data_IF_846523987612
#
_entry.id   IF_846523987612
#
_cell.length_a   1.000
_cell.length_b   1.000
_cell.length_c   1.000
_cell.angle_alpha   90.00
_cell.angle_beta   90.00
_cell.angle_gamma   90.00
#
_symmetry.space_group_name_H-M   'P 1'
#
loop_
_entity.id
_entity.type
_entity.pdbx_description
1 polymer ?
2 non-polymer ?
3 water ?
#
# COMPACT_ATOMS: atom_id res chain seq x y z
N UNK A 1 4.36 -11.56 -13.84
CA UNK A 1 5.82 -11.80 -13.74
C UNK A 1 6.36 -11.40 -12.36
N UNK A 2 7.67 -11.25 -12.26
CA UNK A 2 8.34 -10.82 -11.03
C UNK A 2 8.59 -9.34 -11.18
N UNK A 3 8.21 -8.56 -10.19
CA UNK A 3 8.39 -7.12 -10.28
C UNK A 3 9.08 -6.59 -9.02
N UNK A 4 10.23 -5.92 -9.20
CA UNK A 4 10.99 -5.35 -8.07
C UNK A 4 10.34 -4.06 -7.60
N UNK A 5 10.81 -3.53 -6.48
CA UNK A 5 10.18 -2.34 -5.93
C UNK A 5 10.99 -1.06 -5.94
N UNK A 6 12.01 -1.03 -6.80
CA UNK A 6 12.86 0.14 -6.95
C UNK A 6 12.05 1.31 -7.47
N UNK A 7 11.02 1.01 -8.24
CA UNK A 7 10.13 2.06 -8.74
C UNK A 7 8.68 1.75 -8.28
N UNK A 8 7.76 2.71 -8.34
CA UNK A 8 6.39 2.39 -7.98
C UNK A 8 5.89 1.23 -8.85
N UNK A 9 5.17 0.26 -8.25
CA UNK A 9 4.65 -0.88 -9.02
C UNK A 9 3.36 -0.52 -9.82
N UNK A 10 3.54 0.22 -10.92
CA UNK A 10 2.44 0.64 -11.78
C UNK A 10 2.11 -0.33 -12.89
N UNK A 11 0.83 -0.60 -13.13
CA UNK A 11 0.47 -1.50 -14.21
C UNK A 11 -0.69 -0.90 -15.00
N UNK A 12 -0.90 -1.45 -16.18
CA UNK A 12 -2.00 -1.01 -17.01
C UNK A 12 -3.26 -1.90 -16.75
N UNK A 13 -4.40 -1.25 -16.52
CA UNK A 13 -5.63 -1.98 -16.34
C UNK A 13 -6.65 -1.50 -17.37
N UNK A 14 -7.57 -2.39 -17.73
CA UNK A 14 -8.63 -2.08 -18.66
C UNK A 14 -9.93 -2.33 -17.93
N UNK A 15 -10.67 -1.26 -17.67
CA UNK A 15 -11.91 -1.35 -16.96
C UNK A 15 -12.96 -0.40 -17.55
N UNK A 16 -14.13 -0.96 -17.83
CA UNK A 16 -15.23 -0.17 -18.37
C UNK A 16 -14.92 0.40 -19.73
N UNK A 17 -14.21 -0.40 -20.55
CA UNK A 17 -13.82 0.02 -21.88
C UNK A 17 -12.63 0.98 -21.91
N UNK A 18 -12.18 1.44 -20.74
CA UNK A 18 -11.08 2.41 -20.62
C UNK A 18 -9.73 1.89 -20.13
N UNK A 19 -8.67 2.50 -20.63
CA UNK A 19 -7.32 2.10 -20.23
C UNK A 19 -6.79 3.05 -19.16
N UNK A 20 -6.27 2.50 -18.07
CA UNK A 20 -5.76 3.33 -17.00
C UNK A 20 -4.56 2.70 -16.37
N UNK A 21 -3.82 3.51 -15.63
CA UNK A 21 -2.64 3.00 -14.92
C UNK A 21 -3.03 2.95 -13.46
N UNK A 22 -2.59 1.91 -12.77
CA UNK A 22 -2.91 1.71 -11.36
C UNK A 22 -1.70 1.15 -10.59
N UNK A 23 -1.62 1.52 -9.31
CA UNK A 23 -0.53 1.10 -8.45
C UNK A 23 -0.89 -0.20 -7.71
N UNK A 24 -0.05 -1.23 -7.86
CA UNK A 24 -0.29 -2.50 -7.16
C UNK A 24 0.05 -2.28 -5.68
N UNK A 25 -0.97 -2.32 -4.83
CA UNK A 25 -0.78 -2.01 -3.42
C UNK A 25 -1.11 -3.10 -2.41
N UNK A 26 -0.09 -3.74 -1.85
CA UNK A 26 -0.34 -4.79 -0.86
C UNK A 26 -0.91 -4.25 0.46
N UNK A 27 -0.80 -2.95 0.69
CA UNK A 27 -1.31 -2.36 1.92
C UNK A 27 -2.76 -1.86 1.88
N UNK A 28 -3.47 -2.12 0.79
CA UNK A 28 -4.86 -1.72 0.66
C UNK A 28 -5.72 -3.00 0.63
N UNK A 29 -6.77 -3.07 1.44
CA UNK A 29 -7.58 -4.28 1.38
C UNK A 29 -8.46 -4.14 0.17
N UNK A 30 -8.76 -2.90 -0.20
CA UNK A 30 -9.66 -2.60 -1.32
C UNK A 30 -9.03 -1.92 -2.56
N UNK A 31 -9.77 -1.95 -3.66
CA UNK A 31 -9.30 -1.34 -4.88
C UNK A 31 -10.10 -0.06 -5.01
N UNK A 32 -9.43 1.06 -5.27
CA UNK A 32 -10.14 2.33 -5.41
C UNK A 32 -9.58 3.16 -6.57
N UNK A 33 -10.45 3.55 -7.49
CA UNK A 33 -10.01 4.32 -8.65
C UNK A 33 -10.51 5.76 -8.63
N UNK A 34 -9.75 6.65 -9.27
CA UNK A 34 -10.12 8.06 -9.38
C UNK A 34 -11.50 8.12 -10.05
N UNK A 35 -12.19 9.25 -9.95
CA UNK A 35 -13.53 9.36 -10.55
C UNK A 35 -13.55 8.93 -12.03
N UNK A 36 -14.48 8.05 -12.34
CA UNK A 36 -14.62 7.58 -13.70
C UNK A 36 -16.07 7.17 -13.90
N UNK A 37 -16.48 7.15 -15.17
CA UNK A 37 -17.85 6.78 -15.51
C UNK A 37 -17.97 5.28 -15.54
N UNK A 38 -18.77 4.78 -14.61
CA UNK A 38 -19.00 3.36 -14.47
C UNK A 38 -20.49 3.11 -14.52
N UNK A 39 -20.90 2.05 -15.21
CA UNK A 39 -22.32 1.76 -15.30
C UNK A 39 -22.70 0.77 -14.21
N UNK A 40 -23.99 0.70 -13.88
CA UNK A 40 -24.43 -0.24 -12.87
C UNK A 40 -24.89 0.37 -11.57
N UNK A 41 -25.20 -0.51 -10.61
CA UNK A 41 -25.67 -0.12 -9.29
C UNK A 41 -24.61 -0.07 -8.20
N UNK A 42 -24.78 0.88 -7.28
CA UNK A 42 -23.81 1.04 -6.21
C UNK A 42 -24.43 1.38 -4.86
N UNK A 43 -23.68 1.04 -3.81
CA UNK A 43 -24.03 1.29 -2.40
C UNK A 43 -22.95 2.31 -2.00
N UNK A 44 -23.30 3.34 -1.23
CA UNK A 44 -22.24 4.29 -0.86
C UNK A 44 -21.34 3.70 0.23
N UNK A 45 -20.12 4.22 0.38
CA UNK A 45 -19.23 3.70 1.41
C UNK A 45 -18.14 4.69 1.75
N UNK A 46 -17.51 4.50 2.91
CA UNK A 46 -16.44 5.37 3.37
C UNK A 46 -15.23 4.53 3.74
N UNK A 47 -14.05 4.96 3.32
CA UNK A 47 -12.83 4.23 3.64
C UNK A 47 -11.79 5.21 4.10
N UNK A 48 -10.82 4.70 4.84
CA UNK A 48 -9.77 5.55 5.35
C UNK A 48 -8.38 5.04 5.09
N UNK A 49 -7.43 5.95 5.24
CA UNK A 49 -6.03 5.64 5.05
C UNK A 49 -5.28 6.56 5.97
N UNK A 50 -4.10 7.01 5.57
CA UNK A 50 -3.31 7.91 6.42
C UNK A 50 -3.80 9.32 6.77
N UNK A 51 -4.17 10.13 5.79
CA UNK A 51 -4.64 11.47 6.12
C UNK A 51 -6.12 11.56 6.43
N UNK A 52 -6.71 10.48 6.94
CA UNK A 52 -8.12 10.52 7.27
C UNK A 52 -9.02 9.65 6.41
N UNK A 53 -10.27 10.07 6.21
CA UNK A 53 -11.21 9.26 5.43
C UNK A 53 -11.86 10.00 4.25
N UNK A 54 -12.35 9.22 3.26
CA UNK A 54 -13.07 9.75 2.07
C UNK A 54 -14.30 8.92 1.76
N UNK A 55 -15.23 9.48 0.99
CA UNK A 55 -16.45 8.78 0.58
C UNK A 55 -16.32 8.27 -0.88
N UNK A 56 -16.66 7.00 -1.08
CA UNK A 56 -16.55 6.39 -2.40
C UNK A 56 -17.77 5.54 -2.75
N UNK A 57 -18.03 5.37 -4.04
CA UNK A 57 -19.16 4.55 -4.44
C UNK A 57 -18.68 3.13 -4.66
N UNK A 58 -19.44 2.18 -4.15
CA UNK A 58 -19.09 0.79 -4.29
C UNK A 58 -19.84 0.08 -5.39
N UNK A 59 -19.11 -0.19 -6.46
CA UNK A 59 -19.61 -0.89 -7.62
C UNK A 59 -19.09 -2.32 -7.46
N UNK A 60 -20.00 -3.29 -7.50
CA UNK A 60 -19.62 -4.70 -7.36
C UNK A 60 -19.68 -5.49 -8.67
N UNK A 61 -19.08 -6.67 -8.67
CA UNK A 61 -19.09 -7.50 -9.85
C UNK A 61 -18.59 -6.76 -11.08
N UNK A 62 -17.44 -6.10 -10.98
CA UNK A 62 -16.91 -5.36 -12.13
C UNK A 62 -15.78 -6.15 -12.78
N UNK A 63 -15.67 -6.06 -14.10
CA UNK A 63 -14.61 -6.78 -14.80
C UNK A 63 -13.40 -5.88 -14.98
N UNK A 64 -12.21 -6.42 -14.79
CA UNK A 64 -11.01 -5.61 -14.97
C UNK A 64 -9.93 -6.45 -15.59
N UNK A 65 -9.16 -5.88 -16.49
CA UNK A 65 -8.06 -6.63 -17.03
C UNK A 65 -6.83 -5.98 -16.47
N UNK A 66 -6.08 -6.74 -15.67
CA UNK A 66 -4.85 -6.27 -15.05
C UNK A 66 -3.71 -7.09 -15.59
N UNK A 67 -2.83 -6.45 -16.37
CA UNK A 67 -1.72 -7.16 -16.97
C UNK A 67 -2.30 -8.37 -17.71
N UNK A 68 -3.40 -8.15 -18.44
CA UNK A 68 -4.00 -9.26 -19.16
C UNK A 68 -4.97 -10.15 -18.38
N UNK A 69 -4.66 -10.51 -17.13
CA UNK A 69 -5.57 -11.36 -16.35
C UNK A 69 -6.90 -10.67 -16.11
N UNK A 70 -7.98 -11.26 -16.60
CA UNK A 70 -9.28 -10.69 -16.36
C UNK A 70 -9.69 -11.16 -14.96
N UNK A 71 -10.34 -10.30 -14.19
CA UNK A 71 -10.79 -10.62 -12.84
C UNK A 71 -12.08 -9.85 -12.66
N UNK A 72 -12.94 -10.33 -11.77
CA UNK A 72 -14.21 -9.66 -11.47
C UNK A 72 -14.27 -9.45 -9.96
N UNK A 73 -14.68 -8.26 -9.55
CA UNK A 73 -14.74 -7.96 -8.14
C UNK A 73 -15.25 -6.56 -7.91
N UNK A 74 -15.15 -6.16 -6.65
CA UNK A 74 -15.60 -4.87 -6.20
C UNK A 74 -14.54 -3.85 -6.52
N UNK A 75 -14.99 -2.67 -6.91
CA UNK A 75 -14.12 -1.56 -7.18
C UNK A 75 -14.84 -0.41 -6.49
N UNK A 76 -14.06 0.49 -5.91
CA UNK A 76 -14.55 1.68 -5.24
C UNK A 76 -14.13 2.85 -6.12
N UNK A 77 -15.04 3.79 -6.33
CA UNK A 77 -14.72 4.94 -7.15
C UNK A 77 -14.88 6.19 -6.29
N UNK A 78 -13.89 7.08 -6.34
CA UNK A 78 -13.94 8.28 -5.53
C UNK A 78 -12.74 9.21 -5.66
N UNK A 79 -12.63 10.19 -4.74
CA UNK A 79 -11.55 11.19 -4.72
C UNK A 79 -10.08 10.81 -4.45
N UNK A 80 -9.73 9.53 -4.59
CA UNK A 80 -8.33 9.09 -4.41
C UNK A 80 -7.42 9.84 -5.39
N UNK A 81 -6.21 10.21 -4.96
CA UNK A 81 -5.29 10.91 -5.88
C UNK A 81 -4.83 9.96 -7.02
N UNK A 82 -4.50 8.71 -6.67
CA UNK A 82 -4.10 7.72 -7.66
C UNK A 82 -4.99 6.46 -7.61
N UNK A 83 -4.99 5.69 -8.69
CA UNK A 83 -5.75 4.44 -8.77
C UNK A 83 -4.93 3.35 -8.06
N UNK A 84 -5.53 2.61 -7.13
CA UNK A 84 -4.75 1.57 -6.44
C UNK A 84 -5.44 0.24 -6.56
N UNK A 85 -4.69 -0.80 -6.87
CA UNK A 85 -5.28 -2.15 -6.96
C UNK A 85 -4.97 -2.82 -5.62
N UNK A 86 -6.03 -3.12 -4.86
CA UNK A 86 -5.91 -3.72 -3.54
C UNK A 86 -5.95 -5.22 -3.46
N UNK A 87 -5.82 -5.75 -2.25
CA UNK A 87 -5.79 -7.20 -2.08
C UNK A 87 -7.01 -7.97 -2.60
N UNK A 88 -8.18 -7.35 -2.61
CA UNK A 88 -9.35 -8.05 -3.09
C UNK A 88 -9.19 -8.48 -4.55
N UNK A 89 -8.37 -7.76 -5.32
CA UNK A 89 -8.12 -8.17 -6.71
C UNK A 89 -6.77 -8.89 -6.84
N UNK A 90 -5.78 -8.47 -6.06
CA UNK A 90 -4.47 -9.09 -6.11
C UNK A 90 -4.53 -10.61 -5.81
N UNK A 91 -5.38 -11.04 -4.88
CA UNK A 91 -5.50 -12.48 -4.63
C UNK A 91 -6.12 -13.11 -5.91
N UNK A 92 -6.99 -12.38 -6.61
CA UNK A 92 -7.62 -12.92 -7.82
C UNK A 92 -6.59 -13.27 -8.87
N UNK A 93 -5.52 -12.50 -8.99
CA UNK A 93 -4.53 -12.79 -10.02
C UNK A 93 -3.35 -13.60 -9.52
N UNK A 94 -3.44 -14.10 -8.29
CA UNK A 94 -2.37 -14.90 -7.74
C UNK A 94 -1.11 -14.13 -7.40
N UNK A 95 -1.26 -12.88 -6.99
CA UNK A 95 -0.08 -12.10 -6.64
C UNK A 95 0.46 -12.38 -5.21
N UNK A 96 1.78 -12.62 -5.11
CA UNK A 96 2.47 -12.87 -3.82
C UNK A 96 3.70 -11.96 -3.62
N UNK A 97 4.12 -11.75 -2.39
CA UNK A 97 5.31 -10.97 -2.11
C UNK A 97 6.43 -12.02 -1.88
N UNK A 98 7.66 -11.73 -2.29
CA UNK A 98 8.74 -12.71 -2.13
C UNK A 98 10.03 -12.09 -1.70
N UNK A 99 10.76 -12.77 -0.83
CA UNK A 99 12.05 -12.27 -0.38
C UNK A 99 12.92 -13.30 0.35
N UNK B 1 10.37 -15.14 2.62
CA UNK B 1 9.67 -16.27 1.97
C UNK B 1 8.62 -15.73 0.98
N UNK B 2 7.73 -16.62 0.55
CA UNK B 2 6.64 -16.25 -0.35
C UNK B 2 5.41 -16.01 0.51
N UNK B 3 4.78 -14.86 0.37
CA UNK B 3 3.61 -14.57 1.18
C UNK B 3 2.42 -14.22 0.29
N UNK B 4 1.30 -14.93 0.43
CA UNK B 4 0.10 -14.64 -0.37
C UNK B 4 -0.63 -13.44 0.23
N UNK B 5 -1.67 -12.97 -0.46
CA UNK B 5 -2.37 -11.77 0.01
C UNK B 5 -3.80 -11.96 0.49
N UNK B 6 -4.12 -13.18 0.91
CA UNK B 6 -5.46 -13.48 1.40
C UNK B 6 -5.71 -12.74 2.67
N UNK B 7 -4.65 -12.53 3.42
CA UNK B 7 -4.78 -11.77 4.67
C UNK B 7 -3.83 -10.56 4.57
N UNK B 8 -3.98 -9.56 5.44
CA UNK B 8 -3.05 -8.42 5.43
C UNK B 8 -1.62 -8.93 5.61
N UNK B 9 -0.67 -8.47 4.77
CA UNK B 9 0.70 -8.96 4.94
C UNK B 9 1.44 -8.29 6.13
N UNK B 10 1.20 -8.82 7.33
CA UNK B 10 1.80 -8.29 8.55
C UNK B 10 3.06 -9.03 8.96
N UNK B 11 4.08 -8.29 9.38
CA UNK B 11 5.32 -8.93 9.84
C UNK B 11 5.79 -8.32 11.15
N UNK B 12 6.70 -9.02 11.81
CA UNK B 12 7.26 -8.51 13.04
C UNK B 12 8.57 -7.73 12.74
N UNK B 13 8.68 -6.54 13.31
CA UNK B 13 9.88 -5.77 13.09
C UNK B 13 10.49 -5.42 14.44
N UNK B 14 11.81 -5.26 14.49
CA UNK B 14 12.46 -4.84 15.72
C UNK B 14 13.14 -3.52 15.40
N UNK B 15 12.73 -2.48 16.10
CA UNK B 15 13.26 -1.15 15.88
C UNK B 15 13.42 -0.39 17.21
N UNK B 16 14.62 0.16 17.43
CA UNK B 16 14.88 0.91 18.65
C UNK B 16 14.66 0.10 19.92
N UNK B 17 15.14 -1.15 19.92
CA UNK B 17 14.98 -2.02 21.08
C UNK B 17 13.59 -2.63 21.25
N UNK B 18 12.59 -2.15 20.48
CA UNK B 18 11.19 -2.63 20.58
C UNK B 18 10.65 -3.50 19.46
N UNK B 19 9.72 -4.36 19.84
CA UNK B 19 9.09 -5.28 18.90
C UNK B 19 7.73 -4.75 18.47
N UNK B 20 7.48 -4.74 17.16
CA UNK B 20 6.23 -4.25 16.64
C UNK B 20 5.79 -5.00 15.40
N UNK B 21 4.52 -4.83 15.07
CA UNK B 21 3.92 -5.45 13.88
C UNK B 21 3.78 -4.34 12.87
N UNK B 22 4.10 -4.64 11.61
CA UNK B 22 3.97 -3.67 10.54
C UNK B 22 3.44 -4.33 9.27
N UNK B 23 2.80 -3.52 8.44
CA UNK B 23 2.20 -3.98 7.21
C UNK B 23 3.15 -3.76 6.04
N UNK B 24 3.44 -4.81 5.28
CA UNK B 24 4.31 -4.65 4.12
C UNK B 24 3.45 -4.00 3.02
N UNK B 25 3.79 -2.77 2.66
CA UNK B 25 2.98 -2.02 1.70
C UNK B 25 3.68 -1.61 0.40
N UNK B 26 3.41 -2.30 -0.71
CA UNK B 26 4.06 -1.93 -1.97
C UNK B 26 3.58 -0.57 -2.50
N UNK B 27 2.50 -0.04 -1.95
CA UNK B 27 1.99 1.24 -2.41
C UNK B 27 2.43 2.46 -1.62
N UNK B 28 3.44 2.29 -0.77
CA UNK B 28 3.96 3.38 0.02
C UNK B 28 5.41 3.56 -0.41
N UNK B 29 5.79 4.78 -0.74
CA UNK B 29 7.18 4.98 -1.12
C UNK B 29 8.02 4.95 0.16
N UNK B 30 7.43 5.44 1.25
CA UNK B 30 8.11 5.55 2.53
C UNK B 30 7.57 4.63 3.63
N UNK B 31 8.35 4.54 4.70
CA UNK B 31 8.00 3.72 5.84
C UNK B 31 7.58 4.65 6.97
N UNK B 32 6.39 4.46 7.52
CA UNK B 32 5.96 5.32 8.62
C UNK B 32 5.36 4.51 9.77
N UNK B 33 5.81 4.80 10.98
CA UNK B 33 5.37 4.07 12.16
C UNK B 33 4.60 4.93 13.13
N UNK B 34 3.71 4.30 13.89
CA UNK B 34 2.90 4.98 14.91
C UNK B 34 3.88 5.67 15.87
N UNK B 35 3.41 6.68 16.60
CA UNK B 35 4.29 7.38 17.55
C UNK B 35 5.06 6.40 18.48
N UNK B 36 6.37 6.60 18.52
CA UNK B 36 7.22 5.78 19.35
C UNK B 36 8.43 6.63 19.73
N UNK B 37 9.11 6.19 20.79
CA UNK B 37 10.28 6.91 21.26
C UNK B 37 11.50 6.45 20.49
N UNK B 38 12.04 7.39 19.73
CA UNK B 38 13.22 7.12 18.94
C UNK B 38 14.31 8.12 19.32
N UNK B 39 15.57 7.68 19.30
CA UNK B 39 16.76 8.47 19.62
C UNK B 39 17.10 9.51 18.55
N UNK B 40 18.33 10.02 18.58
CA UNK B 40 18.77 11.01 17.61
C UNK B 40 17.82 12.17 17.37
N UNK B 41 18.09 12.93 16.30
CA UNK B 41 17.24 14.09 15.94
C UNK B 41 16.55 13.92 14.58
N UNK B 42 15.68 14.87 14.26
CA UNK B 42 14.91 14.76 13.04
C UNK B 42 14.75 16.05 12.26
N UNK B 43 14.28 15.89 11.02
CA UNK B 43 13.95 16.99 10.11
C UNK B 43 12.43 16.78 9.97
N UNK B 44 11.60 17.82 10.20
CA UNK B 44 10.15 17.55 10.05
C UNK B 44 9.71 17.37 8.60
N UNK B 45 8.58 16.70 8.39
CA UNK B 45 8.10 16.44 7.03
C UNK B 45 6.60 16.21 6.99
N UNK B 46 6.03 16.31 5.79
CA UNK B 46 4.60 16.12 5.57
C UNK B 46 4.43 15.08 4.46
N UNK B 47 3.53 14.11 4.67
CA UNK B 47 3.27 13.10 3.65
C UNK B 47 1.79 12.97 3.51
N UNK B 48 1.37 12.45 2.38
CA UNK B 48 -0.05 12.28 2.14
C UNK B 48 -0.37 10.93 1.52
N UNK B 49 -1.66 10.65 1.49
CA UNK B 49 -2.15 9.41 0.93
C UNK B 49 -3.63 9.57 0.66
N UNK B 50 -4.38 8.50 0.87
CA UNK B 50 -5.81 8.51 0.64
C UNK B 50 -6.34 9.20 1.91
N UNK B 51 -7.24 10.15 1.75
CA UNK B 51 -7.75 10.81 2.93
C UNK B 51 -7.24 12.24 3.03
N UNK B 52 -5.94 12.45 2.88
CA UNK B 52 -5.37 13.79 2.98
C UNK B 52 -3.89 13.76 3.35
N UNK B 53 -3.45 14.65 4.24
CA UNK B 53 -2.03 14.72 4.61
C UNK B 53 -1.78 14.75 6.12
N UNK B 54 -0.61 14.27 6.55
CA UNK B 54 -0.20 14.29 7.98
C UNK B 54 1.24 14.77 8.17
N UNK B 55 1.57 15.17 9.39
CA UNK B 55 2.92 15.64 9.72
C UNK B 55 3.70 14.52 10.43
N UNK B 56 4.92 14.28 10.00
CA UNK B 56 5.74 13.23 10.60
C UNK B 56 7.17 13.70 10.85
N UNK B 57 7.89 13.01 11.73
CA UNK B 57 9.28 13.38 11.96
C UNK B 57 10.08 12.39 11.15
N UNK B 58 11.14 12.88 10.52
CA UNK B 58 11.98 12.04 9.72
C UNK B 58 13.33 11.75 10.38
N UNK B 59 13.56 10.46 10.62
CA UNK B 59 14.78 9.90 11.22
C UNK B 59 15.48 9.09 10.14
N UNK B 60 16.75 9.39 9.89
CA UNK B 60 17.48 8.65 8.87
C UNK B 60 18.49 7.71 9.50
N UNK B 61 18.99 6.79 8.69
CA UNK B 61 19.98 5.86 9.15
C UNK B 61 19.52 5.10 10.38
N UNK B 62 18.29 4.61 10.37
CA UNK B 62 17.82 3.86 11.53
C UNK B 62 17.82 2.37 11.24
N UNK B 63 18.24 1.57 12.21
CA UNK B 63 18.30 0.14 12.02
C UNK B 63 16.96 -0.55 12.30
N UNK B 64 16.56 -1.48 11.44
CA UNK B 64 15.32 -2.21 11.65
C UNK B 64 15.48 -3.67 11.29
N UNK B 65 14.94 -4.55 12.10
CA UNK B 65 15.02 -5.96 11.75
C UNK B 65 13.62 -6.36 11.28
N UNK B 66 13.52 -6.70 9.99
CA UNK B 66 12.25 -7.13 9.39
C UNK B 66 12.38 -8.59 9.01
N UNK B 67 11.59 -9.44 9.65
CA UNK B 67 11.65 -10.88 9.41
C UNK B 67 13.13 -11.30 9.44
N UNK B 68 13.86 -10.78 10.44
CA UNK B 68 15.27 -11.12 10.56
C UNK B 68 16.21 -10.20 9.81
N UNK B 69 15.94 -9.96 8.53
CA UNK B 69 16.79 -9.08 7.73
C UNK B 69 17.01 -7.73 8.41
N UNK B 70 18.27 -7.40 8.73
CA UNK B 70 18.55 -6.09 9.31
C UNK B 70 18.75 -5.13 8.12
N UNK B 71 18.16 -3.94 8.19
CA UNK B 71 18.26 -2.93 7.15
C UNK B 71 18.43 -1.59 7.83
N UNK B 72 18.99 -0.63 7.11
CA UNK B 72 19.16 0.72 7.65
C UNK B 72 18.58 1.72 6.65
N UNK B 73 17.77 2.63 7.16
CA UNK B 73 17.15 3.60 6.29
C UNK B 73 16.34 4.59 7.07
N UNK B 74 15.60 5.38 6.31
CA UNK B 74 14.77 6.41 6.89
C UNK B 74 13.46 5.83 7.34
N UNK B 75 12.96 6.35 8.45
CA UNK B 75 11.71 5.91 9.01
C UNK B 75 11.04 7.21 9.38
N UNK B 76 9.74 7.32 9.11
CA UNK B 76 8.96 8.49 9.46
C UNK B 76 8.10 8.08 10.65
N UNK B 77 8.00 8.94 11.64
CA UNK B 77 7.20 8.61 12.80
C UNK B 77 6.11 9.66 12.92
N UNK B 78 4.89 9.21 13.19
CA UNK B 78 3.79 10.14 13.30
C UNK B 78 2.44 9.49 13.56
N UNK B 79 1.35 10.25 13.34
CA UNK B 79 -0.04 9.84 13.55
C UNK B 79 -0.71 8.77 12.67
N UNK B 80 0.07 8.01 11.91
CA UNK B 80 -0.49 6.93 11.09
C UNK B 80 -1.24 5.92 11.98
N UNK B 81 -2.39 5.42 11.52
CA UNK B 81 -3.19 4.43 12.27
C UNK B 81 -2.43 3.09 12.46
N UNK B 82 -1.76 2.62 11.40
CA UNK B 82 -0.98 1.40 11.50
C UNK B 82 0.46 1.61 10.97
N UNK B 83 1.40 0.77 11.42
CA UNK B 83 2.79 0.85 10.98
C UNK B 83 2.89 0.30 9.57
N UNK B 84 3.53 1.01 8.64
CA UNK B 84 3.64 0.49 7.26
C UNK B 84 5.09 0.45 6.82
N UNK B 85 5.51 -0.67 6.24
CA UNK B 85 6.89 -0.80 5.72
C UNK B 85 6.81 -0.44 4.23
N UNK B 86 7.45 0.65 3.83
CA UNK B 86 7.37 1.11 2.45
C UNK B 86 8.46 0.65 1.52
N UNK B 87 8.44 1.14 0.28
CA UNK B 87 9.42 0.69 -0.70
C UNK B 87 10.87 1.02 -0.38
N UNK B 88 11.11 2.07 0.40
CA UNK B 88 12.47 2.42 0.73
C UNK B 88 13.16 1.31 1.53
N UNK B 89 12.40 0.55 2.33
CA UNK B 89 12.98 -0.60 3.07
C UNK B 89 12.74 -1.95 2.33
N UNK B 90 11.61 -2.07 1.63
CA UNK B 90 11.27 -3.28 0.89
C UNK B 90 12.35 -3.65 -0.15
N UNK B 91 12.91 -2.65 -0.83
CA UNK B 91 13.99 -2.91 -1.81
C UNK B 91 15.21 -3.43 -1.02
N UNK B 92 15.43 -2.85 0.17
CA UNK B 92 16.56 -3.26 1.01
C UNK B 92 16.58 -4.74 1.28
N UNK B 93 15.41 -5.35 1.50
CA UNK B 93 15.38 -6.79 1.78
C UNK B 93 15.07 -7.64 0.58
N UNK B 94 15.16 -7.07 -0.61
CA UNK B 94 14.92 -7.85 -1.82
C UNK B 94 13.50 -8.31 -2.07
N UNK B 95 12.54 -7.56 -1.55
CA UNK B 95 11.16 -7.92 -1.74
C UNK B 95 10.61 -7.66 -3.17
N UNK B 96 9.98 -8.68 -3.79
CA UNK B 96 9.36 -8.56 -5.12
C UNK B 96 7.89 -9.03 -5.18
N UNK B 97 7.13 -8.55 -6.15
CA UNK B 97 5.75 -9.01 -6.31
C UNK B 97 5.82 -10.09 -7.40
N UNK B 98 4.94 -11.09 -7.36
CA UNK B 98 4.98 -12.17 -8.35
C UNK B 98 3.61 -12.71 -8.71
N UNK B 99 3.43 -13.01 -9.99
CA UNK B 99 2.16 -13.56 -10.47
C UNK B 99 2.23 -14.03 -11.92
X LIG C 1 -0.26 6.47 2.20
X LIG C 1 0.58 6.16 1.35
X LIG C 1 1.95 6.37 1.45
X LIG C 1 2.65 6.81 2.70
X LIG C 1 4.13 6.88 2.36
X LIG C 1 2.40 5.78 3.82
X LIG C 1 2.12 8.19 3.09
X LIG C 1 0.33 5.55 0.15
X LIG C 1 -1.11 5.34 -0.07
X LIG C 1 -1.47 3.87 -0.42
X LIG C 1 -0.29 3.09 -0.56
X LIG C 1 -1.62 6.29 -1.18
X LIG C 1 -0.55 6.78 -2.13
X LIG C 1 0.35 5.89 -2.71
X LIG C 1 -0.46 8.14 -2.45
X LIG C 1 1.33 6.35 -3.59
X LIG C 1 0.51 8.60 -3.33
X LIG C 1 1.40 7.70 -3.90
X LIG C 1 -2.37 3.26 0.67
X LIG C 1 -1.54 2.59 1.69
X LIG C 1 -2.28 2.12 2.87
X LIG C 1 -3.77 2.52 2.91
X LIG C 1 -4.11 3.65 3.25
X LIG C 1 -1.56 2.60 4.14
X LIG C 1 -2.33 2.32 5.41
X LIG C 1 -2.63 3.36 6.29
X LIG C 1 -2.78 1.03 5.70
X LIG C 1 -3.38 3.12 7.44
X LIG C 1 -3.53 0.78 6.86
X LIG C 1 -3.84 1.83 7.73
X LIG C 1 -4.65 1.58 2.56
X LIG C 1 -6.09 1.83 2.56
X LIG C 1 -6.84 0.68 3.21
X LIG C 1 -6.59 -0.48 2.90
X LIG C 1 -6.58 2.02 1.11
X LIG C 1 -8.08 2.21 0.92
X LIG C 1 -8.86 0.91 1.00
X LIG C 1 -8.38 -0.15 0.60
X LIG C 1 -10.09 0.98 1.50
X LIG C 1 -7.75 1.01 4.13
X LIG C 1 -8.53 -0.01 4.83
X LIG C 1 -10.03 0.22 4.70
X LIG C 1 -10.49 1.36 4.61
X LIG C 1 -8.12 -0.05 6.30
X LIG C 1 -8.28 1.27 7.02
X LIG C 1 -9.45 1.55 7.74
X LIG C 1 -7.25 2.20 7.01
X LIG C 1 -9.57 2.74 8.45
X LIG C 1 -7.37 3.40 7.72
X LIG C 1 -8.53 3.67 8.45
X LIG C 1 -10.79 -0.87 4.68
#
# INVERSE_FOLDING_TARGET
>A
PQITLWQRPLVTIKIGGQLKEALLDTGADDTVLEEMSLPGRWKPKMIGGIGGFIKVRQYDQILIEICGHKVIGTVLVGPTPTNVIGRNLLTQIGCTLNF
>B
PQITLWQRPLVTIKIGGQLKEALLDTGADDTVLEEMSLPGRWKPKMIGGIGGFIKVRQYDQILIEICGHKVIGTVLVGPTPTNVIGRNLLTQIGCTLNF
>C hetero
1 0ZR O1 C O2 CT C1 C2 C3 N CA C4 OS CB CG CD1 CD2 CE1 CE2 CZ CM N1 CA1 C5 O CB1 CG1 CD11 CD21 CE11 CE21 CZ1 N2 CA2 C6 O3 CB2 CG2 CD OE1 NE2 N3 CA3 C7 O4 CB3 CG3 CD12 CD22 CE12 CE22 CZ2 N4
#
